data_IF_525212966439
#
_entry.id   IF_525212966439
#
_cell.length_a   1.000
_cell.length_b   1.000
_cell.length_c   1.000
_cell.angle_alpha   90.00
_cell.angle_beta   90.00
_cell.angle_gamma   90.00
#
_symmetry.space_group_name_H-M   'P 1'
#
loop_
_entity.id
_entity.type
_entity.pdbx_description
1 polymer ?
#
# COMPACT_ATOMS: atom_id res chain seq x y z
N UNK A 1 12.95 14.00 5.49
CA UNK A 1 12.24 12.69 4.43
C UNK A 1 13.10 12.08 3.69
N UNK A 2 13.44 11.04 3.95
CA UNK A 2 13.82 10.08 3.34
C UNK A 2 13.26 9.59 1.89
N UNK A 3 13.62 10.59 1.14
CA UNK A 3 13.11 10.52 -0.59
C UNK A 3 13.69 9.44 -0.99
N UNK A 4 12.56 7.96 -1.32
CA UNK A 4 13.10 7.15 -2.14
C UNK A 4 14.29 7.42 -2.70
N UNK A 5 15.54 6.69 -2.80
CA UNK A 5 16.62 6.88 -3.52
C UNK A 5 16.53 6.50 -4.71
N UNK A 6 16.64 7.48 -5.83
CA UNK A 6 17.29 7.30 -7.15
C UNK A 6 18.41 6.38 -7.39
N UNK A 7 18.80 5.49 -8.33
CA UNK A 7 19.87 5.02 -8.35
C UNK A 7 21.03 5.88 -8.53
N UNK A 8 21.88 5.59 -8.01
CA UNK A 8 22.89 5.14 -6.87
C UNK A 8 22.59 5.46 -5.95
N UNK A 9 21.46 5.92 -5.36
CA UNK A 9 21.60 6.04 -3.85
C UNK A 9 20.62 4.74 -3.31
N UNK A 10 21.21 4.39 -1.94
CA UNK A 10 20.70 3.79 -1.02
C UNK A 10 20.11 4.42 0.28
N UNK A 11 19.38 3.94 1.02
CA UNK A 11 18.72 4.11 2.24
C UNK A 11 19.77 3.55 3.22
N UNK A 12 20.68 4.13 4.03
CA UNK A 12 21.50 3.42 4.98
C UNK A 12 20.38 3.24 6.23
N UNK A 13 20.62 1.56 7.12
CA UNK A 13 21.58 1.31 6.82
C UNK A 13 21.97 -0.17 6.17
N UNK A 14 22.87 -0.38 5.54
CA UNK A 14 22.81 -1.32 4.21
C UNK A 14 22.90 -2.80 5.49
N UNK A 15 22.11 -4.09 4.97
CA UNK A 15 21.91 -5.09 5.15
C UNK A 15 21.16 -4.82 6.69
N UNK A 16 20.85 -3.72 7.60
CA UNK A 16 20.29 -3.74 8.96
C UNK A 16 18.60 -3.27 8.69
N UNK A 17 17.87 -3.11 9.69
CA UNK A 17 16.85 -2.62 9.57
C UNK A 17 16.70 -1.45 9.71
N UNK A 18 15.82 -0.75 9.23
CA UNK A 18 15.65 0.63 9.09
C UNK A 18 15.53 1.30 10.10
N UNK A 19 15.33 2.42 10.76
CA UNK A 19 15.59 3.62 11.51
C UNK A 19 14.19 4.74 11.37
N UNK A 20 13.39 4.35 12.14
CA UNK A 20 12.46 4.83 11.94
C UNK A 20 11.63 5.48 13.47
N UNK A 21 11.52 7.01 13.17
CA UNK A 21 10.70 7.99 14.21
C UNK A 21 8.74 7.06 13.90
N UNK A 22 8.28 6.12 14.65
CA UNK A 22 7.50 5.27 14.58
C UNK A 22 5.85 6.53 15.06
N UNK A 23 4.90 5.94 13.79
CA UNK A 23 3.60 7.07 13.98
C UNK A 23 3.00 6.23 14.82
N UNK A 24 3.03 5.75 16.26
CA UNK A 24 2.22 5.13 16.83
C UNK A 24 0.96 4.01 15.80
N UNK A 25 0.49 2.73 16.58
CA UNK A 25 -0.79 1.81 16.27
C UNK A 25 -1.59 2.44 15.10
N UNK A 26 -2.03 3.65 15.74
CA UNK A 26 -3.18 4.55 14.88
C UNK A 26 -2.76 5.87 13.98
N UNK A 27 -1.13 5.31 14.01
CA UNK A 27 -0.96 6.87 12.95
C UNK A 27 -1.72 7.32 11.81
N UNK A 28 -2.41 8.90 11.30
CA UNK A 28 -2.77 9.14 10.34
C UNK A 28 -1.58 9.80 9.63
N UNK A 29 -1.41 9.61 8.45
CA UNK A 29 -0.75 10.21 7.31
C UNK A 29 -0.66 12.16 7.65
N UNK A 30 0.24 11.93 8.33
CA UNK A 30 0.25 13.34 8.64
C UNK A 30 1.55 13.92 7.91
N UNK A 31 1.41 15.73 7.35
CA UNK A 31 2.25 16.38 6.50
C UNK A 31 3.30 16.92 7.70
N UNK A 32 2.90 17.28 9.34
CA UNK A 32 3.67 17.63 10.43
C UNK A 32 4.78 17.19 10.55
N UNK A 33 4.46 15.68 10.08
CA UNK A 33 5.90 14.64 10.45
C UNK A 33 7.06 14.46 9.32
N UNK A 34 6.84 15.74 8.32
CA UNK A 34 7.56 15.84 7.66
C UNK A 34 8.61 17.25 8.13
N UNK A 35 8.39 17.73 9.12
CA UNK A 35 8.58 19.01 10.00
C UNK A 35 9.48 18.88 11.18
N UNK A 36 11.22 19.41 10.51
CA UNK A 36 12.24 19.22 11.44
C UNK A 36 11.70 19.65 13.46
N UNK A 37 11.43 20.88 13.59
CA UNK A 37 11.13 21.17 15.49
C UNK A 37 9.55 20.58 15.36
N UNK A 38 8.97 20.44 14.92
CA UNK A 38 7.91 19.71 15.17
C UNK A 38 7.64 18.12 15.51
N UNK A 39 8.26 17.38 14.83
CA UNK A 39 8.39 15.77 14.32
C UNK A 39 9.79 15.32 14.91
N UNK A 40 10.40 15.46 13.62
CA UNK A 40 11.84 15.05 13.67
C UNK A 40 12.61 15.09 14.90
N UNK A 41 13.21 16.40 15.58
CA UNK A 41 13.91 16.95 16.57
C UNK A 41 13.35 16.46 18.16
N UNK A 42 11.66 16.47 18.36
CA UNK A 42 11.26 15.99 19.24
C UNK A 42 10.87 14.50 19.52
N UNK A 43 11.07 14.06 18.59
CA UNK A 43 10.71 12.32 17.74
C UNK A 43 12.01 11.37 18.66
N UNK A 44 13.10 12.25 18.57
CA UNK A 44 14.10 11.22 18.85
C UNK A 44 15.27 11.96 19.85
N UNK A 45 14.77 13.50 20.68
CA UNK A 45 15.45 13.70 21.60
C UNK A 45 15.31 12.84 22.83
N UNK A 46 14.82 12.00 23.15
CA UNK A 46 15.66 10.60 23.93
C UNK A 46 15.78 9.37 23.96
N UNK A 47 15.82 9.23 22.52
CA UNK A 47 16.26 8.12 21.89
C UNK A 47 17.69 7.55 21.27
N UNK A 48 18.07 6.83 22.10
CA UNK A 48 19.49 5.58 20.96
C UNK A 48 18.98 5.52 20.06
N UNK A 49 20.39 4.82 18.79
CA UNK A 49 19.82 4.38 17.54
C UNK A 49 18.73 3.09 17.61
N UNK A 50 19.19 1.87 19.23
CA UNK A 50 18.16 1.09 18.76
C UNK A 50 17.14 1.14 19.47
N UNK A 51 16.55 2.46 19.82
CA UNK A 51 15.06 2.64 20.08
C UNK A 51 14.44 2.97 18.81
N UNK A 52 14.99 3.12 17.83
CA UNK A 52 14.53 3.74 16.40
C UNK A 52 14.61 2.50 15.08
N UNK A 53 15.42 1.51 15.53
CA UNK A 53 15.00 -0.42 14.88
C UNK A 53 13.74 -0.50 14.98
N UNK A 54 13.38 -0.79 13.88
CA UNK A 54 11.93 -1.29 13.63
C UNK A 54 12.23 -2.88 13.69
N UNK A 55 11.99 -3.16 14.36
CA UNK A 55 11.61 -5.14 13.65
C UNK A 55 11.20 -5.47 12.28
N UNK A 56 12.17 -6.32 11.73
CA UNK A 56 11.35 -6.73 10.14
C UNK A 56 10.03 -7.21 10.59
N UNK A 57 9.34 -6.55 10.62
CA UNK A 57 7.98 -7.94 10.36
C UNK A 57 7.33 -7.67 9.18
N UNK A 58 7.76 -8.65 7.92
CA UNK A 58 6.98 -8.42 6.36
C UNK A 58 5.85 -9.56 7.24
N UNK A 59 4.94 -9.00 7.24
CA UNK A 59 3.57 -10.07 7.64
C UNK A 59 4.00 -11.02 6.25
N UNK A 60 4.40 -12.11 6.53
CA UNK A 60 3.64 -13.38 5.98
C UNK A 60 3.04 -13.60 4.86
N UNK A 61 2.54 -14.39 4.02
CA UNK A 61 1.67 -14.63 2.86
C UNK A 61 0.45 -15.13 3.70
N UNK A 62 0.53 -15.81 5.02
CA UNK A 62 -0.21 -16.26 5.42
C UNK A 62 -1.01 -15.31 6.73
N UNK A 63 -0.33 -14.43 6.96
CA UNK A 63 -0.98 -13.09 8.08
C UNK A 63 -1.81 -12.36 6.71
N UNK A 64 -0.93 -11.95 5.77
CA UNK A 64 -1.82 -11.02 4.69
C UNK A 64 -2.86 -11.66 4.17
N UNK A 65 -3.43 -13.34 4.09
CA UNK A 65 -4.16 -13.73 3.70
C UNK A 65 -5.81 -13.10 4.67
N UNK A 66 -5.46 -14.14 6.07
CA UNK A 66 -5.79 -13.88 7.50
C UNK A 66 -6.52 -12.09 7.35
N UNK A 67 -5.79 -11.41 6.99
CA UNK A 67 -6.14 -9.80 7.07
C UNK A 67 -6.87 -9.35 6.41
N UNK A 68 -6.73 -9.76 4.78
CA UNK A 68 -7.57 -9.61 3.57
C UNK A 68 -9.41 -10.60 4.56
N UNK A 69 -9.34 -11.66 4.83
CA UNK A 69 -10.62 -12.61 4.78
C UNK A 69 -10.85 -11.62 6.09
N UNK A 70 -10.41 -10.91 7.07
CA UNK A 70 -10.52 -10.29 8.26
C UNK A 70 -11.40 -9.16 8.40
N UNK A 71 -10.65 -8.29 7.19
CA UNK A 71 -10.87 -6.64 7.07
C UNK A 71 -12.68 -6.57 6.01
N UNK A 72 -12.94 -7.42 5.54
CA UNK A 72 -14.37 -8.12 4.92
C UNK A 72 -15.01 -7.85 6.35
N UNK A 73 -15.07 -8.88 7.21
CA UNK A 73 -16.54 -9.35 8.07
C UNK A 73 -16.34 -8.65 9.41
N UNK A 74 -15.58 -7.69 9.34
CA UNK A 74 -15.56 -7.16 10.41
C UNK A 74 -15.65 -5.73 10.70
N UNK A 75 -16.43 -4.61 11.07
CA UNK A 75 -15.75 -2.92 11.28
C UNK A 75 -14.73 -2.87 12.34
N UNK A 76 -13.36 -3.42 12.10
CA UNK A 76 -12.22 -3.03 12.37
C UNK A 76 -12.33 -1.60 11.63
N UNK A 77 -11.94 -0.78 13.24
CA UNK A 77 -12.38 0.54 13.01
C UNK A 77 -10.57 0.96 12.41
N UNK A 78 -10.55 0.41 11.32
CA UNK A 78 -9.63 1.35 9.97
C UNK A 78 -9.83 3.06 9.99
N UNK A 79 -9.13 3.94 10.66
CA UNK A 79 -9.22 5.11 10.44
C UNK A 79 -9.15 5.32 8.58
N UNK A 80 -9.81 6.32 8.36
CA UNK A 80 -9.50 7.23 7.12
C UNK A 80 -7.87 7.52 7.16
N UNK A 81 -7.30 7.50 6.26
CA UNK A 81 -5.55 7.88 5.69
C UNK A 81 -5.23 7.40 6.84
N UNK A 82 -5.62 5.96 7.88
CA UNK A 82 -4.50 5.31 8.60
C UNK A 82 -3.25 4.81 8.01
N UNK A 83 -1.70 4.87 8.07
CA UNK A 83 -0.77 4.45 7.97
C UNK A 83 -0.61 2.87 7.62
N UNK A 84 -1.01 2.31 9.07
CA UNK A 84 -1.28 0.68 9.32
C UNK A 84 -2.09 0.12 7.92
N UNK A 85 -3.13 0.79 8.31
CA UNK A 85 -3.90 0.49 6.46
C UNK A 85 -3.59 0.22 5.09
N UNK A 86 -2.99 1.76 5.20
CA UNK A 86 -1.99 1.94 3.57
C UNK A 86 -1.34 0.87 4.16
N UNK A 87 -0.01 0.90 4.86
CA UNK A 87 0.76 -0.79 4.71
C UNK A 87 0.01 -1.93 4.31
N UNK A 88 -0.76 -2.13 4.92
CA UNK A 88 -1.82 -3.60 5.19
C UNK A 88 -2.26 -3.66 3.67
N UNK A 89 -2.87 -2.17 2.50
CA UNK A 89 -3.00 -2.30 1.63
C UNK A 89 -1.83 -2.82 0.06
N UNK A 90 -0.89 -2.51 0.16
CA UNK A 90 0.14 -2.47 -0.25
C UNK A 90 1.17 -4.07 -0.47
N UNK A 91 0.93 -4.55 1.23
CA UNK A 91 1.48 -6.14 0.92
C UNK A 91 0.39 -6.48 0.25
N UNK A 92 -0.94 -6.43 0.95
CA UNK A 92 -1.79 -7.72 -0.16
C UNK A 92 -2.22 -7.52 -1.75
N UNK A 93 -1.60 -5.69 -2.17
CA UNK A 93 -1.34 -5.57 -2.90
C UNK A 93 -0.41 -6.68 -3.93
N UNK A 94 1.25 -6.67 -3.54
CA UNK A 94 1.63 -7.23 -3.51
C UNK A 94 1.46 -8.51 -3.64
N UNK A 95 0.83 -9.38 -3.20
CA UNK A 95 0.66 -10.61 -2.44
C UNK A 95 0.24 -11.01 -3.55
N UNK A 96 -1.37 -10.11 -4.34
CA UNK A 96 -2.46 -10.63 -4.83
C UNK A 96 -1.55 -10.33 -6.24
N UNK A 97 -0.80 -9.78 -6.78
CA UNK A 97 0.19 -9.56 -8.12
C UNK A 97 0.77 -10.56 -7.90
N UNK A 98 1.34 -11.34 -6.97
CA UNK A 98 2.42 -12.26 -6.96
C UNK A 98 1.82 -13.80 -7.42
N UNK A 99 0.39 -13.75 -6.96
CA UNK A 99 -0.48 -14.88 -7.10
C UNK A 99 -1.24 -14.72 -8.35
N UNK A 100 -1.52 -13.69 -9.23
CA UNK A 100 -2.34 -13.35 -10.48
C UNK A 100 -0.33 -13.87 -11.39
N UNK A 101 0.26 -13.46 -10.73
CA UNK A 101 1.89 -14.05 -11.69
C UNK A 101 1.69 -15.14 -11.64
N UNK A 102 1.92 -16.18 -10.87
CA UNK A 102 2.15 -17.45 -10.84
C UNK A 102 1.15 -18.40 -11.63
N UNK A 103 -0.42 -17.77 -11.53
CA UNK A 103 -1.61 -18.45 -12.10
C UNK A 103 -1.39 -18.36 -13.64
N UNK A 104 -0.48 -17.37 -14.57
CA UNK A 104 -0.50 -16.41 -15.81
C UNK A 104 0.87 -16.72 -16.43
N UNK A 105 2.05 -17.36 -15.64
CA UNK A 105 3.19 -17.90 -16.41
C UNK A 105 3.25 -19.11 -17.06
N UNK A 106 2.07 -20.02 -16.99
CA UNK A 106 1.26 -21.04 -17.88
C UNK A 106 0.36 -20.87 -18.85
N UNK A 107 -0.07 -19.59 -18.81
CA UNK A 107 -1.54 -19.43 -19.30
C UNK A 107 -1.39 -18.58 -20.63
N UNK A 108 -0.35 -17.48 -20.34
CA UNK A 108 -0.02 -16.31 -21.42
C UNK A 108 1.05 -16.50 -21.71
N UNK A 109 1.99 -15.98 -22.81
CA UNK A 109 3.10 -15.85 -23.24
C UNK A 109 3.33 -14.09 -22.92
N UNK A 110 4.11 -13.57 -22.22
CA UNK A 110 3.92 -12.25 -22.07
C UNK A 110 4.17 -11.18 -23.14
N UNK A 111 3.13 -10.56 -23.10
CA UNK A 111 2.92 -9.56 -24.10
C UNK A 111 3.00 -8.03 -23.15
N UNK A 112 4.34 -7.73 -23.18
CA UNK A 112 3.82 -6.39 -22.11
C UNK A 112 3.78 -5.70 -23.45
N UNK A 113 2.57 -4.66 -22.77
CA UNK A 113 2.02 -3.44 -23.37
C UNK A 113 2.57 -1.88 -23.87
N UNK A 114 3.57 -1.86 -24.67
CA UNK A 114 4.82 -0.65 -24.83
C UNK A 114 4.24 0.72 -24.75
N UNK A 115 3.90 1.54 -23.67
CA UNK A 115 3.34 2.80 -23.26
C UNK A 115 1.95 2.46 -22.51
N UNK A 116 1.97 1.44 -21.45
CA UNK A 116 0.96 1.06 -20.38
C UNK A 116 1.86 1.57 -18.91
N UNK A 117 0.78 2.54 -18.29
CA UNK A 117 1.51 2.63 -17.43
C UNK A 117 1.46 1.55 -15.96
N UNK A 118 1.99 1.52 -15.08
CA UNK A 118 2.30 0.36 -13.98
C UNK A 118 0.81 0.26 -13.62
N UNK A 119 0.23 1.09 -13.42
CA UNK A 119 -0.97 0.94 -12.84
C UNK A 119 -1.92 0.13 -14.14
N UNK A 120 -2.27 0.41 -15.24
CA UNK A 120 -2.85 -0.34 -16.08
C UNK A 120 -2.29 -1.89 -16.44
N UNK A 121 -0.87 -2.17 -15.84
CA UNK A 121 -0.30 -3.51 -15.88
C UNK A 121 -0.98 -4.10 -15.27
N UNK A 122 -0.67 -3.09 -13.64
CA UNK A 122 -1.43 -4.48 -12.58
C UNK A 122 -2.80 -4.39 -12.41
N UNK A 123 -3.92 -3.07 -12.73
CA UNK A 123 -5.21 -3.38 -13.47
C UNK A 123 -5.56 -5.05 -14.52
N UNK A 124 -4.56 -4.83 -15.18
CA UNK A 124 -4.23 -5.82 -16.21
C UNK A 124 -4.10 -7.34 -16.03
N UNK A 125 -3.49 -7.43 -15.05
CA UNK A 125 -2.59 -8.63 -14.76
C UNK A 125 -4.09 -8.99 -13.53
N UNK A 126 -4.59 -8.39 -12.74
CA UNK A 126 -5.11 -8.70 -11.87
C UNK A 126 -6.74 -9.39 -12.17
N UNK A 127 -7.06 -8.27 -13.27
CA UNK A 127 -8.29 -8.65 -14.04
C UNK A 127 -7.93 -9.89 -14.72
N UNK A 128 -6.91 -10.60 -15.42
CA UNK A 128 -6.36 -11.76 -15.67
C UNK A 128 -6.49 -12.46 -14.95
N UNK A 129 -6.14 -12.43 -13.85
CA UNK A 129 -5.87 -13.19 -12.84
C UNK A 129 -7.36 -13.71 -12.33
N UNK A 130 -8.29 -12.38 -12.18
CA UNK A 130 -9.95 -12.81 -11.89
C UNK A 130 -10.62 -13.79 -12.90
N UNK A 131 -10.21 -13.81 -14.19
CA UNK A 131 -10.75 -14.82 -15.02
C UNK A 131 -10.36 -16.15 -14.88
N UNK A 132 -9.19 -16.92 -14.10
CA UNK A 132 -8.87 -17.65 -13.98
C UNK A 132 -8.76 -18.19 -12.43
N UNK A 133 -9.33 -17.48 -11.30
CA UNK A 133 -9.52 -18.24 -10.17
C UNK A 133 -10.75 -17.34 -9.10
N UNK A 134 -11.66 -17.88 -8.48
CA UNK A 134 -12.83 -17.31 -8.06
C UNK A 134 -11.99 -16.56 -6.55
N UNK A 135 -11.19 -17.45 -6.09
CA UNK A 135 -10.13 -17.16 -4.73
C UNK A 135 -9.87 -15.92 -4.83
N UNK A 136 -8.96 -15.51 -6.04
CA UNK A 136 -8.16 -14.78 -6.32
C UNK A 136 -9.14 -13.25 -6.07
N UNK A 137 -10.64 -13.63 -6.95
CA UNK A 137 -12.10 -12.13 -6.92
C UNK A 137 -12.63 -12.12 -5.59
N UNK A 138 -12.56 -13.05 -4.65
CA UNK A 138 -12.33 -13.31 -3.38
C UNK A 138 -11.76 -11.86 -2.40
N UNK A 139 -10.12 -12.02 -3.18
CA UNK A 139 -9.35 -11.59 -2.12
C UNK A 139 -9.61 -10.36 -2.74
N UNK A 140 -9.75 -9.81 -4.16
CA UNK A 140 -9.49 -8.26 -4.60
C UNK A 140 -11.14 -7.65 -3.79
N UNK A 141 -12.03 -8.28 -4.03
CA UNK A 141 -13.18 -7.76 -3.15
C UNK A 141 -12.79 -6.99 -1.82
N UNK A 142 -12.43 -7.65 -1.34
CA UNK A 142 -11.79 -7.40 0.01
C UNK A 142 -10.21 -6.38 -0.06
N UNK A 143 -9.49 -6.58 -0.93
CA UNK A 143 -8.77 -4.93 -0.96
C UNK A 143 -9.21 -4.19 -1.64
N UNK A 144 -10.63 -4.09 -2.61
CA UNK A 144 -10.94 -3.07 -2.91
C UNK A 144 -11.64 -2.19 -1.72
N UNK A 145 -12.24 -3.00 -0.86
CA UNK A 145 -13.27 -2.28 0.21
C UNK A 145 -12.21 -1.64 1.24
N UNK A 146 -10.99 -2.42 1.26
CA UNK A 146 -9.67 -1.90 2.17
C UNK A 146 -9.50 -0.32 1.59
N UNK A 147 -9.65 -0.39 0.43
CA UNK A 147 -9.14 0.87 -0.23
C UNK A 147 -10.07 1.68 -0.18
N UNK A 148 -11.05 1.82 0.04
CA UNK A 148 -12.31 2.47 -0.50
C UNK A 148 -12.35 3.10 1.12
N UNK A 149 -12.08 1.90 2.29
CA UNK A 149 -12.44 2.74 3.62
C UNK A 149 -11.17 3.50 3.64
N UNK A 150 -9.61 3.04 3.41
CA UNK A 150 -8.65 4.20 3.66
C UNK A 150 -9.19 5.04 2.86
N UNK A 151 -9.64 5.65 1.61
CA UNK A 151 -10.18 6.65 0.93
C UNK A 151 -11.49 7.47 1.57
N UNK A 152 -12.04 6.84 2.88
CA UNK A 152 -13.14 7.17 3.16
C UNK A 152 -14.09 7.24 2.61
N UNK A 153 -14.80 6.47 1.82
CA UNK A 153 -15.59 5.68 0.78
C UNK A 153 -16.10 4.41 0.94
N UNK A 154 -17.03 4.36 0.31
CA UNK A 154 -18.14 2.64 0.38
C UNK A 154 -18.19 2.57 -1.08
N UNK A 155 -17.76 1.23 -1.06
CA UNK A 155 -17.96 0.25 -2.37
C UNK A 155 -19.19 -0.59 -2.28
N UNK A 156 -19.18 -0.48 -3.20
CA UNK A 156 -20.97 -0.88 -3.77
C UNK A 156 -20.48 -2.79 -3.82
N UNK A 157 -21.10 -3.93 -2.89
CA UNK A 157 -20.74 -4.93 -2.78
C UNK A 157 -21.10 -6.09 -4.24
N UNK A 158 -22.09 -5.24 -5.16
CA UNK A 158 -22.58 -5.69 -6.08
C UNK A 158 -21.59 -5.30 -7.78
N UNK A 159 -20.36 -4.52 -7.02
CA UNK A 159 -19.84 -3.83 -8.71
C UNK A 159 -19.23 -5.01 -9.27
N UNK A 160 -19.11 -4.99 -10.56
CA UNK A 160 -18.17 -5.32 -10.97
C UNK A 160 -16.81 -5.50 -11.52
N UNK A 161 -16.06 -6.75 -11.30
CA UNK A 161 -14.27 -6.23 -11.44
C UNK A 161 -14.11 -6.43 -12.97
N UNK A 162 -14.13 -5.50 -13.44
CA UNK A 162 -13.74 -5.24 -14.92
C UNK A 162 -12.18 -4.66 -14.73
N UNK A 163 -11.44 -4.82 -15.68
CA UNK A 163 -10.18 -4.12 -15.66
C UNK A 163 -9.94 -2.81 -15.61
N UNK A 164 -11.09 -2.14 -16.15
CA UNK A 164 -11.34 -0.68 -16.11
C UNK A 164 -11.81 -0.22 -15.12
N UNK A 165 -12.53 -0.91 -14.16
CA UNK A 165 -12.59 -0.36 -12.38
C UNK A 165 -11.33 -0.56 -11.65
N UNK A 166 -10.91 -1.89 -11.77
CA UNK A 166 -9.66 -2.30 -11.30
C UNK A 166 -8.65 -0.74 -11.66
N UNK A 167 -8.20 -0.46 -12.41
CA UNK A 167 -7.81 0.47 -12.91
C UNK A 167 -7.94 2.12 -12.54
N UNK A 168 -9.46 2.21 -12.37
CA UNK A 168 -9.98 3.28 -11.73
C UNK A 168 -9.63 3.51 -10.69
N UNK A 169 -10.22 2.18 -9.29
CA UNK A 169 -9.89 2.16 -7.99
C UNK A 169 -8.32 2.51 -7.91
N UNK A 170 -7.07 2.11 -8.84
CA UNK A 170 -5.97 1.64 -8.00
C UNK A 170 -5.36 3.76 -8.53
N UNK A 171 -5.47 3.98 -9.08
CA UNK A 171 -5.68 5.40 -9.77
C UNK A 171 -6.19 6.21 -9.18
N UNK A 172 -7.39 6.46 -8.35
CA UNK A 172 -8.08 6.92 -6.86
C UNK A 172 -6.75 7.02 -6.14
N UNK A 173 -6.13 5.95 -5.77
CA UNK A 173 -5.49 5.63 -4.52
C UNK A 173 -4.06 6.12 -4.55
N UNK A 174 -3.50 6.36 -6.04
CA UNK A 174 -2.61 6.96 -6.52
C UNK A 174 -2.82 8.00 -6.42
N UNK A 175 -3.44 9.26 -6.81
CA UNK A 175 -3.99 10.30 -6.71
C UNK A 175 -4.17 10.65 -5.56
N UNK A 176 -4.70 9.91 -4.76
CA UNK A 176 -4.94 10.69 -3.20
C UNK A 176 -3.49 10.82 -2.79
N UNK A 177 -2.40 9.79 -2.71
CA UNK A 177 -1.42 9.50 -2.28
C UNK A 177 0.02 10.58 -2.86
N UNK A 178 -0.15 10.41 -4.04
CA UNK A 178 0.22 12.03 -4.93
C UNK A 178 -0.10 13.51 -4.35
N UNK A 179 -1.32 13.70 -3.71
CA UNK A 179 -2.02 14.96 -3.57
C UNK A 179 -1.36 15.19 -1.85
N UNK A 180 -1.28 13.88 -0.99
CA UNK A 180 -0.83 14.49 0.25
C UNK A 180 1.06 14.22 0.23
N UNK A 181 1.06 13.88 -0.44
CA UNK A 181 2.92 14.12 -0.97
C UNK A 181 3.04 15.06 -1.28
N UNK A 182 2.25 16.00 -2.18
CA UNK A 182 2.63 16.93 -2.98
C UNK A 182 2.36 18.06 -1.96
N UNK A 183 1.06 18.19 -1.48
CA UNK A 183 1.13 18.80 0.13
C UNK A 183 2.01 19.00 0.92
N UNK A 184 3.00 17.78 1.32
CA UNK A 184 3.87 17.97 2.29
C UNK A 184 5.27 18.51 1.62
N UNK A 185 5.36 19.10 0.57
CA UNK A 185 6.53 19.21 -0.32
C UNK A 185 6.23 20.77 -0.51
N UNK A 186 5.42 21.45 -0.07
CA UNK A 186 5.24 22.74 -0.60
C UNK A 186 5.01 23.34 0.93
N UNK A 187 6.33 24.62 0.45
CA UNK A 187 6.70 25.31 1.61
C UNK A 187 5.42 25.76 2.08
N UNK A 188 5.42 25.80 3.76
CA UNK A 188 4.75 26.43 4.83
C UNK A 188 5.05 28.07 4.42
N UNK A 189 4.16 28.86 4.26
CA UNK A 189 4.60 30.14 3.61
C UNK A 189 4.04 31.12 5.32
#
# INVERSE_FOLDING_TARGET
>A
VPMIPLFPFQHLPNNELGLVIDNDIDGLISIAAHNMLGSYIPGVANKVWDDLKVPANPNSDAQVRAWLEHSAGTGGGFMMGSTKLLGMIGRALLWILKKCGEILVGALGTALTIGATVLDQMAWLIGKGLEFSVEVAGYVKHLISAIFKFLGRVVSATVSLTIDFLRWVLDLLFMSLSSMAATAIMPFI
#
